data_IF_499751421120
#
_entry.id   IF_499751421120
#
_cell.length_a   1.000
_cell.length_b   1.000
_cell.length_c   1.000
_cell.angle_alpha   90.00
_cell.angle_beta   90.00
_cell.angle_gamma   90.00
#
_symmetry.space_group_name_H-M   'P 1'
#
loop_
_entity.id
_entity.type
_entity.pdbx_description
1 polymer ?
#
# COMPACT_ATOMS: atom_id res chain seq x y z
N UNK A 1 56.50 103.06 -1.81
CA UNK A 1 57.04 101.71 -0.48
C UNK A 1 55.74 101.12 -0.53
N UNK A 2 54.51 101.04 -1.22
CA UNK A 2 53.19 100.21 -1.06
C UNK A 2 53.14 99.18 -1.72
N UNK A 3 53.74 99.21 -3.51
CA UNK A 3 53.64 98.38 -3.98
C UNK A 3 54.50 96.47 -3.82
N UNK A 4 55.16 96.42 -3.07
CA UNK A 4 56.00 95.48 -2.50
C UNK A 4 55.21 94.32 -1.82
N UNK A 5 54.51 95.33 -0.88
CA UNK A 5 53.95 94.59 -0.01
C UNK A 5 52.06 93.27 -0.23
N UNK A 6 51.79 94.23 -0.89
CA UNK A 6 50.63 93.45 -1.54
C UNK A 6 51.25 91.69 -2.28
N UNK A 7 52.38 92.56 -3.38
CA UNK A 7 52.43 90.99 -4.19
C UNK A 7 53.64 89.93 -2.98
N UNK A 8 54.06 90.30 -2.03
CA UNK A 8 54.28 89.31 -0.60
C UNK A 8 53.14 88.69 0.06
N UNK A 9 52.41 89.39 0.00
CA UNK A 9 50.86 89.06 0.59
C UNK A 9 50.10 88.02 -0.27
N UNK A 10 50.12 88.24 -1.40
CA UNK A 10 49.49 87.15 -2.36
C UNK A 10 50.28 86.44 -2.68
N UNK A 11 51.56 86.23 -2.77
CA UNK A 11 52.30 85.12 -2.91
C UNK A 11 52.47 83.77 -2.14
N UNK A 12 52.38 84.63 -0.16
CA UNK A 12 52.28 83.89 1.19
C UNK A 12 50.29 83.06 1.03
N UNK A 13 49.59 83.59 0.58
CA UNK A 13 48.13 83.41 0.43
C UNK A 13 48.04 82.30 -0.62
N UNK A 14 48.92 82.42 -1.67
CA UNK A 14 49.14 81.32 -2.54
C UNK A 14 49.74 79.83 -2.42
N UNK A 15 50.97 80.22 -1.63
CA UNK A 15 51.69 79.27 -0.83
C UNK A 15 50.48 78.44 0.12
N UNK A 16 50.13 78.92 1.39
CA UNK A 16 49.14 78.72 1.94
C UNK A 16 47.95 77.68 1.49
N UNK A 17 47.07 78.04 0.29
CA UNK A 17 46.15 77.55 -0.49
C UNK A 17 46.49 76.21 -0.91
N UNK A 18 48.34 76.09 -1.91
CA UNK A 18 48.96 74.98 -2.24
C UNK A 18 49.02 73.93 -1.48
N UNK A 19 49.15 74.28 0.44
CA UNK A 19 49.56 73.47 0.86
C UNK A 19 48.60 73.04 1.69
N UNK A 20 47.40 73.66 1.81
CA UNK A 20 45.85 73.31 2.08
C UNK A 20 45.26 72.19 0.83
N UNK A 21 45.62 72.48 -0.26
CA UNK A 21 44.76 71.43 -1.44
C UNK A 21 45.86 70.05 -1.33
N UNK A 22 46.84 70.05 -1.11
CA UNK A 22 48.17 68.86 -1.06
C UNK A 22 47.67 67.85 0.61
N UNK A 23 47.12 69.17 1.53
CA UNK A 23 46.83 67.80 2.66
C UNK A 23 45.49 67.52 2.77
N UNK A 24 44.93 68.24 1.91
CA UNK A 24 43.19 67.55 1.64
C UNK A 24 43.54 65.88 0.65
N UNK A 25 44.02 66.17 -0.33
CA UNK A 25 44.41 65.30 -1.82
C UNK A 25 45.14 64.13 -0.47
N UNK A 26 45.95 64.30 0.12
CA UNK A 26 46.74 63.22 0.89
C UNK A 26 45.57 62.54 1.75
N UNK A 27 44.75 63.49 2.43
CA UNK A 27 44.13 63.12 3.58
C UNK A 27 42.45 61.88 2.52
N UNK A 28 42.19 62.58 1.74
CA UNK A 28 40.91 61.89 0.94
C UNK A 28 41.81 59.93 0.16
N UNK A 29 43.32 60.47 -0.24
CA UNK A 29 43.65 59.02 -0.84
C UNK A 29 44.28 58.12 0.56
N UNK A 30 44.41 58.16 1.65
CA UNK A 30 43.91 57.78 2.47
C UNK A 30 42.58 57.10 3.25
N UNK A 31 41.88 57.97 3.12
CA UNK A 31 40.52 57.71 3.60
C UNK A 31 39.81 56.14 2.31
N UNK A 32 40.46 57.14 0.99
CA UNK A 32 39.87 56.18 -0.13
C UNK A 32 41.10 54.98 -0.08
N UNK A 33 41.91 54.46 0.37
CA UNK A 33 42.32 53.26 0.61
C UNK A 33 42.34 52.50 1.57
N UNK A 34 41.78 52.86 2.53
CA UNK A 34 41.12 52.23 3.77
C UNK A 34 39.34 51.49 3.86
N UNK A 35 38.90 52.36 3.22
CA UNK A 35 37.75 52.16 2.19
C UNK A 35 37.67 50.88 1.39
N UNK A 36 39.02 51.20 0.62
CA UNK A 36 39.45 50.40 -0.53
C UNK A 36 39.31 48.72 0.02
N UNK A 37 40.54 48.72 1.24
CA UNK A 37 41.43 47.38 1.70
C UNK A 37 40.12 46.91 3.07
N UNK A 38 38.98 47.56 3.29
CA UNK A 38 37.76 47.48 3.94
C UNK A 38 36.77 46.60 2.99
N UNK A 39 36.46 47.13 1.84
CA UNK A 39 36.05 46.12 0.86
C UNK A 39 36.65 44.79 0.58
N UNK A 40 37.62 44.95 0.14
CA UNK A 40 38.71 43.93 -0.02
C UNK A 40 38.39 42.87 1.24
N UNK A 41 38.79 43.29 2.40
CA UNK A 41 38.46 42.53 3.58
C UNK A 41 36.81 41.80 3.58
N UNK A 42 35.92 42.53 3.21
CA UNK A 42 34.74 42.14 3.44
C UNK A 42 34.47 40.75 2.46
N UNK A 43 35.00 41.03 0.76
CA UNK A 43 34.77 40.22 -0.44
C UNK A 43 35.83 38.81 0.32
N UNK A 44 36.90 38.72 0.74
CA UNK A 44 37.44 38.02 1.28
C UNK A 44 36.53 37.28 2.49
N UNK A 45 36.13 37.37 3.28
CA UNK A 45 35.58 37.00 4.11
C UNK A 45 34.79 35.79 4.04
N UNK A 46 35.13 34.44 4.43
CA UNK A 46 34.69 33.13 3.80
C UNK A 46 33.14 33.17 3.99
N UNK A 47 32.62 32.97 2.84
CA UNK A 47 30.74 33.18 2.87
C UNK A 47 30.60 31.81 3.63
N UNK A 48 29.96 31.47 4.81
CA UNK A 48 29.93 30.50 5.75
C UNK A 48 28.66 29.87 4.89
N UNK A 49 29.47 28.71 4.64
CA UNK A 49 29.27 27.49 3.53
C UNK A 49 27.56 26.88 4.19
N UNK A 50 26.50 28.05 4.07
CA UNK A 50 25.39 26.97 4.18
C UNK A 50 25.13 25.70 3.47
N UNK A 51 25.30 24.75 4.28
CA UNK A 51 25.51 23.46 3.42
C UNK A 51 23.46 23.36 3.49
N UNK A 52 23.04 23.98 2.29
CA UNK A 52 21.61 23.61 2.05
C UNK A 52 22.06 22.65 0.79
N UNK A 53 22.04 21.28 1.39
CA UNK A 53 21.42 20.12 0.84
C UNK A 53 20.71 20.04 0.15
N UNK A 54 20.41 20.60 -0.98
CA UNK A 54 19.73 20.68 -2.13
C UNK A 54 19.97 19.31 -3.20
N UNK A 55 19.20 18.46 -2.90
CA UNK A 55 18.89 17.31 -3.29
C UNK A 55 18.57 17.64 -4.80
N UNK A 56 19.41 17.30 -5.62
CA UNK A 56 19.07 17.87 -6.79
C UNK A 56 18.14 16.67 -7.53
N UNK A 57 16.76 16.46 -7.94
CA UNK A 57 15.87 15.65 -8.39
C UNK A 57 16.11 15.11 -9.48
N UNK A 58 17.86 15.13 -10.27
CA UNK A 58 17.93 15.12 -11.82
C UNK A 58 19.04 13.63 -11.54
N UNK A 59 19.06 13.28 -10.35
CA UNK A 59 20.06 12.12 -10.15
C UNK A 59 19.65 10.60 -10.75
N UNK A 60 20.06 9.70 -11.26
CA UNK A 60 19.43 9.02 -11.98
C UNK A 60 19.21 8.04 -10.98
N UNK A 61 19.47 8.36 -10.34
CA UNK A 61 18.97 6.81 -8.99
C UNK A 61 17.80 7.57 -8.41
N UNK A 62 17.55 8.48 -8.56
CA UNK A 62 15.72 8.97 -7.78
C UNK A 62 15.09 8.38 -8.56
N UNK A 63 15.04 8.76 -10.04
CA UNK A 63 14.51 8.31 -11.34
C UNK A 63 14.16 6.83 -11.62
N UNK A 64 15.51 5.80 -11.11
CA UNK A 64 14.71 4.80 -11.08
C UNK A 64 14.46 4.18 -9.79
N UNK A 65 14.73 4.85 -8.94
CA UNK A 65 13.81 4.68 -7.79
C UNK A 65 12.05 4.83 -7.53
N UNK A 66 11.88 6.05 -8.49
CA UNK A 66 10.94 6.13 -9.09
C UNK A 66 10.20 5.03 -9.73
N UNK A 67 10.94 5.21 -10.98
CA UNK A 67 10.53 3.61 -11.57
C UNK A 67 10.38 2.21 -10.71
N UNK A 68 10.85 2.14 -10.06
CA UNK A 68 11.33 0.52 -9.60
C UNK A 68 9.80 0.89 -8.39
N UNK A 69 9.39 1.92 -8.14
CA UNK A 69 8.11 2.15 -6.73
C UNK A 69 6.75 1.81 -7.77
N UNK A 70 7.30 2.61 -9.24
CA UNK A 70 5.92 2.51 -9.75
C UNK A 70 5.94 0.82 -10.10
N UNK A 71 6.68 0.50 -10.88
CA UNK A 71 6.66 -0.67 -11.17
C UNK A 71 6.38 -2.07 -9.82
N UNK A 72 6.84 -1.96 -9.09
CA UNK A 72 6.26 -2.68 -7.76
C UNK A 72 5.16 -2.35 -7.70
N UNK A 73 4.06 -1.13 -7.43
CA UNK A 73 3.05 -1.08 -7.18
C UNK A 73 2.16 -1.47 -8.28
N UNK A 74 2.74 -1.93 -9.46
CA UNK A 74 1.72 -2.48 -10.70
C UNK A 74 2.00 -3.72 -10.38
N UNK A 75 3.41 -4.76 -10.03
CA UNK A 75 3.37 -5.79 -9.79
C UNK A 75 2.49 -6.12 -8.56
N UNK A 76 2.37 -5.84 -7.59
CA UNK A 76 1.19 -5.68 -6.45
C UNK A 76 -0.03 -5.70 -7.04
N UNK A 77 -0.48 -5.19 -7.98
CA UNK A 77 -1.77 -5.09 -8.45
C UNK A 77 -2.18 -6.17 -8.89
N UNK A 78 -1.02 -6.59 -9.87
CA UNK A 78 -1.17 -7.52 -11.04
C UNK A 78 -1.22 -8.82 -9.87
N UNK A 79 -0.23 -9.26 -9.16
CA UNK A 79 0.22 -10.25 -8.39
C UNK A 79 -1.12 -10.81 -7.53
N UNK A 80 -1.91 -9.53 -6.84
CA UNK A 80 -3.11 -9.61 -6.13
C UNK A 80 -4.89 -9.84 -7.65
N UNK A 81 -4.28 -9.55 -8.39
CA UNK A 81 -5.67 -9.52 -9.51
C UNK A 81 -5.75 -11.38 -9.53
N UNK A 82 -4.03 -11.30 -10.41
CA UNK A 82 -4.50 -12.80 -10.97
C UNK A 82 -4.33 -14.01 -9.52
N UNK A 83 -3.99 -13.66 -8.68
CA UNK A 83 -4.25 -14.43 -7.29
C UNK A 83 -5.91 -14.25 -7.21
N UNK A 84 -6.35 -13.50 -7.22
CA UNK A 84 -8.07 -13.46 -7.21
C UNK A 84 -8.63 -14.53 -8.31
N UNK A 85 -7.92 -14.03 -9.37
CA UNK A 85 -8.39 -14.96 -10.70
C UNK A 85 -8.52 -17.02 -10.55
N UNK A 86 -7.03 -17.39 -9.74
CA UNK A 86 -7.10 -18.42 -9.57
C UNK A 86 -7.98 -18.81 -8.56
N UNK A 87 -8.16 -17.73 -7.23
CA UNK A 87 -8.94 -18.39 -6.48
C UNK A 87 -10.39 -19.23 -7.36
N UNK A 88 -10.63 -18.03 -7.76
CA UNK A 88 -12.52 -18.11 -8.08
C UNK A 88 -12.40 -19.60 -9.20
N UNK A 89 -11.01 -19.66 -9.99
CA UNK A 89 -11.10 -20.93 -10.97
C UNK A 89 -10.95 -22.30 -9.95
N UNK A 90 -10.18 -22.38 -8.98
CA UNK A 90 -10.56 -23.05 -7.87
C UNK A 90 -11.87 -23.65 -7.25
N UNK A 91 -12.58 -22.64 -6.88
CA UNK A 91 -13.60 -23.01 -6.58
C UNK A 91 -15.04 -22.88 -7.61
N UNK A 92 -14.93 -22.58 -8.88
CA UNK A 92 -15.06 -23.08 -9.92
C UNK A 92 -14.97 -24.67 -9.99
N UNK A 93 -13.74 -25.54 -9.76
CA UNK A 93 -13.36 -26.84 -10.28
C UNK A 93 -14.09 -27.55 -9.18
N UNK A 94 -14.09 -26.95 -7.68
CA UNK A 94 -14.89 -26.95 -6.38
C UNK A 94 -16.19 -27.99 -7.24
N UNK A 95 -16.22 -26.57 -7.43
CA UNK A 95 -18.38 -26.63 -7.53
C UNK A 95 -18.84 -27.44 -8.95
N UNK A 96 -17.83 -27.79 -9.64
CA UNK A 96 -18.10 -28.73 -11.01
C UNK A 96 -18.28 -29.90 -10.27
N UNK A 97 -17.00 -30.36 -9.34
CA UNK A 97 -16.75 -31.47 -9.04
C UNK A 97 -17.91 -32.04 -7.47
N UNK A 98 -18.40 -30.96 -7.22
CA UNK A 98 -19.12 -31.20 -6.22
C UNK A 98 -20.88 -31.54 -6.91
N UNK A 99 -20.70 -31.03 -7.87
CA UNK A 99 -22.08 -30.50 -8.57
C UNK A 99 -22.61 -31.73 -9.53
N UNK A 100 -21.05 -32.53 -9.81
CA UNK A 100 -20.84 -34.17 -10.50
C UNK A 100 -21.57 -35.17 -10.27
N UNK A 101 -20.89 -34.97 -8.48
CA UNK A 101 -21.18 -36.20 -7.25
C UNK A 101 -22.73 -36.16 -7.06
N UNK A 102 -23.06 -34.98 -6.81
CA UNK A 102 -24.81 -35.11 -6.99
C UNK A 102 -25.99 -35.24 -8.44
N UNK A 103 -25.00 -35.25 -9.42
CA UNK A 103 -25.85 -35.95 -10.97
C UNK A 103 -24.97 -37.71 -11.40
N UNK A 104 -24.46 -38.31 -10.53
CA UNK A 104 -23.57 -38.99 -10.56
C UNK A 104 -24.80 -40.75 -11.21
N UNK A 105 -25.67 -40.73 -11.42
CA UNK A 105 -26.07 -41.98 -12.82
C UNK A 105 -25.18 -41.10 -13.84
N UNK A 106 -24.40 -41.85 -14.60
CA UNK A 106 -23.20 -41.63 -15.51
C UNK A 106 -24.33 -41.27 -17.39
N UNK A 107 -25.69 -41.31 -17.16
CA UNK A 107 -26.21 -41.27 -18.42
C UNK A 107 -27.49 -40.19 -17.86
N UNK A 108 -27.25 -39.46 -16.88
CA UNK A 108 -27.83 -38.30 -16.40
C UNK A 108 -27.95 -37.13 -17.62
N UNK A 109 -29.05 -36.81 -18.56
CA UNK A 109 -28.78 -35.13 -19.55
C UNK A 109 -27.96 -34.22 -19.00
N UNK A 110 -28.32 -34.15 -17.52
CA UNK A 110 -28.01 -32.92 -16.60
C UNK A 110 -26.14 -32.99 -16.59
N UNK A 111 -25.41 -34.01 -17.12
CA UNK A 111 -23.84 -33.86 -17.13
C UNK A 111 -23.74 -33.46 -17.70
N UNK A 112 -23.84 -32.71 -19.25
CA UNK A 112 -24.05 -32.40 -20.75
C UNK A 112 -24.74 -30.88 -20.39
N UNK A 113 -25.57 -31.10 -19.68
CA UNK A 113 -26.24 -29.63 -19.42
C UNK A 113 -25.03 -28.62 -18.32
N UNK A 114 -24.34 -29.32 -17.44
CA UNK A 114 -23.22 -28.46 -16.36
C UNK A 114 -22.13 -28.53 -17.14
N UNK A 115 -21.48 -29.48 -17.97
CA UNK A 115 -20.52 -29.03 -19.09
C UNK A 115 -20.28 -27.84 -19.70
N UNK A 116 -21.55 -27.78 -20.65
CA UNK A 116 -22.10 -26.56 -21.97
C UNK A 116 -21.97 -25.36 -20.88
N UNK A 117 -22.76 -25.13 -20.00
CA UNK A 117 -23.09 -23.90 -18.75
C UNK A 117 -21.49 -23.51 -18.11
N UNK A 118 -20.50 -24.39 -18.30
CA UNK A 118 -19.68 -23.99 -17.02
C UNK A 118 -18.71 -23.71 -18.37
N UNK A 119 -18.41 -24.41 -19.28
CA UNK A 119 -17.66 -23.91 -20.17
C UNK A 119 -17.55 -23.33 -21.71
N UNK A 120 -18.67 -23.12 -22.04
CA UNK A 120 -19.25 -23.28 -23.03
C UNK A 120 -20.07 -21.91 -23.87
N UNK A 121 -20.71 -20.99 -22.28
CA UNK A 121 -22.16 -20.06 -22.32
C UNK A 121 -22.03 -19.93 -20.67
N UNK A 122 -21.44 -19.36 -20.23
CA UNK A 122 -21.08 -19.12 -18.71
C UNK A 122 -22.09 -17.99 -18.07
N UNK A 123 -22.88 -19.02 -17.85
CA UNK A 123 -24.13 -18.06 -17.09
C UNK A 123 -24.46 -18.36 -15.39
N UNK A 124 -24.10 -17.33 -14.86
CA UNK A 124 -23.76 -16.86 -13.30
C UNK A 124 -24.88 -17.31 -12.95
N UNK A 125 -26.09 -17.18 -13.42
CA UNK A 125 -27.72 -17.83 -12.51
C UNK A 125 -27.80 -18.89 -12.61
N UNK A 126 -27.40 -20.00 -13.78
CA UNK A 126 -27.14 -21.51 -13.71
C UNK A 126 -26.13 -22.01 -12.57
N UNK A 127 -25.11 -21.23 -12.46
CA UNK A 127 -23.84 -21.28 -11.58
C UNK A 127 -24.58 -21.23 -10.43
N UNK A 128 -25.65 -20.37 -9.74
CA UNK A 128 -26.04 -20.11 -8.76
C UNK A 128 -26.98 -20.96 -8.01
N UNK A 129 -28.04 -21.31 -9.21
CA UNK A 129 -28.46 -22.76 -8.86
C UNK A 129 -28.29 -23.37 -8.59
N UNK A 130 -27.23 -23.99 -9.41
CA UNK A 130 -25.84 -24.97 -9.20
C UNK A 130 -25.77 -25.49 -7.74
N UNK A 131 -25.17 -24.46 -7.40
CA UNK A 131 -24.41 -24.15 -5.83
C UNK A 131 -25.66 -23.95 -5.08
N UNK A 132 -26.84 -23.86 -5.28
CA UNK A 132 -27.60 -24.17 -4.21
C UNK A 132 -28.74 -25.06 -4.18
N UNK A 133 -28.63 -26.35 -5.51
CA UNK A 133 -28.91 -27.71 -5.50
C UNK A 133 -27.80 -28.52 -4.95
N UNK A 134 -26.43 -27.99 -4.83
CA UNK A 134 -25.79 -28.61 -4.10
C UNK A 134 -25.51 -28.57 -2.64
N UNK A 135 -25.72 -27.53 -2.55
CA UNK A 135 -26.16 -27.14 -0.99
C UNK A 135 -27.01 -27.81 -0.51
N UNK A 136 -28.37 -27.82 -1.10
CA UNK A 136 -29.01 -28.41 -0.43
C UNK A 136 -29.12 -30.02 -0.70
N UNK A 137 -28.92 -30.51 -1.87
CA UNK A 137 -28.33 -31.74 -1.68
C UNK A 137 -27.66 -32.84 -0.39
N UNK A 138 -26.09 -31.57 -0.31
CA UNK A 138 -25.36 -32.08 1.06
C UNK A 138 -26.25 -32.02 2.46
N UNK A 139 -26.80 -30.98 2.30
CA UNK A 139 -27.69 -30.71 3.71
C UNK A 139 -28.41 -31.78 3.77
N UNK A 140 -29.75 -32.24 3.35
CA UNK A 140 -30.20 -33.31 2.78
C UNK A 140 -29.48 -34.88 2.74
N UNK A 141 -28.48 -34.82 2.25
CA UNK A 141 -27.46 -35.96 2.85
C UNK A 141 -27.33 -35.99 3.95
N UNK A 142 -26.58 -35.10 4.85
CA UNK A 142 -26.24 -34.85 6.54
C UNK A 142 -27.35 -34.81 7.19
N UNK A 143 -28.37 -34.89 6.86
CA UNK A 143 -29.89 -34.78 7.97
C UNK A 143 -29.91 -36.24 7.96
N UNK A 144 -29.94 -36.99 6.85
CA UNK A 144 -30.62 -38.54 6.45
C UNK A 144 -29.93 -39.14 7.45
N UNK A 145 -28.15 -38.82 7.47
CA UNK A 145 -27.40 -38.85 7.93
C UNK A 145 -27.38 -39.25 10.00
N UNK A 146 -27.78 -38.28 10.33
CA UNK A 146 -28.08 -37.67 11.48
C UNK A 146 -29.76 -38.71 12.13
N UNK A 147 -30.76 -38.39 11.36
CA UNK A 147 -31.49 -39.06 11.17
C UNK A 147 -31.85 -40.48 11.55
N UNK A 148 -30.51 -41.24 10.86
CA UNK A 148 -30.79 -42.74 10.66
C UNK A 148 -30.09 -43.13 12.20
N UNK A 149 -28.76 -42.63 12.60
CA UNK A 149 -28.50 -42.34 13.63
C UNK A 149 -29.24 -42.47 14.74
N UNK A 150 -29.99 -41.38 15.31
CA UNK A 150 -30.49 -40.94 15.81
C UNK A 150 -31.77 -42.31 15.81
N UNK A 151 -32.22 -42.80 14.50
CA UNK A 151 -33.39 -43.78 14.98
C UNK A 151 -32.77 -45.36 15.21
N UNK A 152 -31.40 -45.71 14.92
CA UNK A 152 -30.79 -47.03 15.58
C UNK A 152 -30.57 -46.77 17.63
N UNK A 153 -30.39 -45.45 17.66
CA UNK A 153 -29.98 -44.81 19.04
C UNK A 153 -31.63 -44.82 19.55
N UNK A 154 -32.64 -44.54 19.34
CA UNK A 154 -33.75 -44.63 20.04
C UNK A 154 -34.17 -45.90 20.13
N UNK A 155 -34.16 -46.83 19.18
CA UNK A 155 -34.70 -48.34 19.01
C UNK A 155 -33.73 -49.05 19.65
N UNK A 156 -32.53 -48.93 20.09
CA UNK A 156 -31.75 -49.40 21.24
C UNK A 156 -31.96 -49.35 22.46
N UNK A 157 -32.40 -48.13 22.61
CA UNK A 157 -32.86 -48.02 24.19
C UNK A 157 -34.47 -48.10 24.03
N UNK A 158 -35.30 -48.54 23.29
CA UNK A 158 -36.69 -48.96 22.97
C UNK A 158 -36.28 -50.63 23.54
N UNK A 159 -35.75 -51.20 22.97
CA UNK A 159 -35.56 -52.44 22.89
C UNK A 159 -34.92 -53.22 24.13
N UNK A 160 -33.88 -52.22 24.98
CA UNK A 160 -33.38 -52.24 26.62
C UNK A 160 -34.83 -52.34 27.28
N UNK A 161 -35.57 -51.52 27.34
CA UNK A 161 -36.59 -50.55 28.07
C UNK A 161 -37.64 -51.62 27.99
N UNK A 162 -38.16 -52.51 26.57
CA UNK A 162 -39.04 -53.65 26.41
C UNK A 162 -38.39 -54.86 26.75
N UNK A 163 -37.07 -55.23 26.78
CA UNK A 163 -36.61 -56.08 27.33
C UNK A 163 -36.80 -55.82 28.92
N UNK A 164 -36.47 -55.07 29.36
CA UNK A 164 -36.71 -54.98 30.88
C UNK A 164 -38.13 -54.89 31.73
N UNK A 165 -39.01 -54.26 30.63
CA UNK A 165 -40.42 -54.72 31.12
C UNK A 165 -41.08 -55.59 30.97
N UNK A 166 -40.51 -56.95 29.85
CA UNK A 166 -40.46 -58.04 29.99
C UNK A 166 -39.96 -59.08 30.96
N UNK A 167 -38.82 -58.70 31.79
CA UNK A 167 -38.10 -59.34 32.82
C UNK A 167 -39.14 -58.93 34.00
N UNK A 168 -39.83 -57.66 34.36
CA UNK A 168 -40.32 -57.58 35.29
C UNK A 168 -41.85 -58.17 35.53
N UNK A 169 -42.55 -58.12 34.00
CA UNK A 169 -43.84 -59.04 34.26
C UNK A 169 -43.97 -60.40 34.12
N UNK A 170 -42.82 -61.23 33.86
CA UNK A 170 -42.70 -62.45 34.21
C UNK A 170 -42.05 -62.58 36.13
N UNK A 171 -41.15 -61.99 35.91
CA UNK A 171 -41.04 -61.93 37.80
C UNK A 171 -42.23 -61.43 38.55
N UNK A 172 -43.05 -60.60 37.75
CA UNK A 172 -44.63 -60.75 38.30
C UNK A 172 -45.78 -61.98 38.76
N UNK A 173 -45.63 -62.17 37.62
CA UNK A 173 -46.43 -63.76 36.95
C UNK A 173 -45.62 -65.18 37.89
N UNK A 174 -44.76 -64.96 38.07
CA UNK A 174 -44.07 -66.21 39.01
C UNK A 174 -43.86 -65.77 40.40
N UNK A 175 -44.49 -64.47 40.99
CA UNK A 175 -44.35 -64.25 42.38
C UNK A 175 -45.81 -64.64 42.87
N UNK A 176 -47.19 -65.04 42.11
CA UNK A 176 -47.75 -65.13 42.71
C UNK A 176 -48.33 -66.75 42.71
#
# INVERSE_FOLDING_TARGET
DLTKKEASKDEQRSKLLFDTINQVKQEQNVTSKFVQDKLNAMDNTPQKKVVTHRFEPTSKYVLLFIGGLALSLVISIWGNLTQWQEYQDWEEADLKYRALKMVLPSDDPNIHYIEKHFSVCRDEKVIDDVRNRVAAYEDSIRHHHEMVEMATYKDSIANKLLQESNRIKRAMKSSK
#
